data_IF_593433160505
#
_entry.id   IF_593433160505
#
_cell.length_a   1.000
_cell.length_b   1.000
_cell.length_c   1.000
_cell.angle_alpha   90.00
_cell.angle_beta   90.00
_cell.angle_gamma   90.00
#
_symmetry.space_group_name_H-M   'P 1'
#
loop_
_entity.id
_entity.type
_entity.pdbx_description
1 polymer ?
#
# COMPACT_ATOMS: atom_id res chain seq x y z
N UNK A 1 1.07 -19.28 -5.91
CA UNK A 1 0.87 -18.84 -6.80
C UNK A 1 1.16 -17.82 -7.16
N UNK A 2 0.72 -16.31 -6.60
CA UNK A 2 1.08 -14.75 -6.94
C UNK A 2 2.32 -14.60 -6.93
N UNK A 3 2.75 -15.07 -6.12
CA UNK A 3 4.22 -15.18 -5.91
C UNK A 3 5.15 -15.42 -6.98
N UNK A 4 5.47 -16.73 -7.51
CA UNK A 4 6.06 -17.24 -8.55
C UNK A 4 5.39 -16.90 -9.89
N UNK A 5 4.31 -15.83 -10.06
CA UNK A 5 3.87 -15.49 -11.41
C UNK A 5 4.16 -13.86 -11.16
N UNK A 6 4.93 -13.88 -10.16
CA UNK A 6 5.46 -12.34 -10.35
C UNK A 6 4.35 -11.58 -10.27
N UNK A 7 3.25 -11.52 -10.02
CA UNK A 7 2.32 -10.72 -9.60
C UNK A 7 2.25 -9.58 -8.37
N UNK A 8 1.62 -8.31 -8.43
CA UNK A 8 1.71 -7.53 -7.82
C UNK A 8 1.29 -7.00 -6.55
N UNK A 9 1.58 -7.60 -5.43
CA UNK A 9 0.42 -7.86 -3.98
C UNK A 9 1.03 -6.18 -3.57
N UNK A 10 -0.13 -5.90 -2.83
CA UNK A 10 -0.26 -4.74 -2.07
C UNK A 10 -0.44 -4.83 -0.65
N UNK A 11 0.19 -4.53 0.27
CA UNK A 11 0.54 -4.70 1.30
C UNK A 11 -0.27 -3.58 2.10
N UNK A 12 -1.72 -3.50 3.17
CA UNK A 12 -1.93 -2.82 3.45
C UNK A 12 -2.60 -2.57 5.46
N UNK A 13 -2.03 -1.74 5.80
CA UNK A 13 -2.11 -1.46 7.39
C UNK A 13 -1.60 -0.01 7.54
N UNK A 14 -2.79 0.90 8.18
CA UNK A 14 -2.82 1.80 8.67
C UNK A 14 -2.71 2.03 10.02
N UNK A 15 -2.59 1.06 10.50
CA UNK A 15 -2.81 0.95 12.37
C UNK A 15 -1.15 1.36 12.42
N UNK A 16 -0.96 1.95 13.80
CA UNK A 16 0.02 2.94 14.15
C UNK A 16 0.60 1.19 14.69
N UNK A 17 0.59 0.69 15.19
CA UNK A 17 1.45 -0.80 15.14
C UNK A 17 1.93 -1.35 13.69
N UNK A 18 0.79 -1.61 12.71
CA UNK A 18 1.36 -1.79 11.55
C UNK A 18 1.78 -1.41 10.39
N UNK A 19 1.86 -0.03 11.00
CA UNK A 19 2.90 1.17 9.56
C UNK A 19 4.23 0.72 9.13
N UNK A 20 4.88 0.79 10.05
CA UNK A 20 6.39 0.69 9.67
C UNK A 20 6.52 -0.44 9.69
N UNK A 21 5.56 -1.49 9.53
CA UNK A 21 6.06 -2.97 9.59
C UNK A 21 5.26 -3.54 8.35
N UNK A 22 4.62 -3.05 7.65
CA UNK A 22 3.92 -2.93 6.10
C UNK A 22 4.89 -2.26 5.42
N UNK A 23 5.51 -1.40 5.37
CA UNK A 23 6.46 -0.71 4.64
C UNK A 23 8.04 -1.53 4.61
N UNK A 24 8.30 -1.60 5.77
CA UNK A 24 9.64 -2.62 5.62
C UNK A 24 9.77 -3.79 4.71
N UNK A 25 8.43 -4.56 5.29
CA UNK A 25 8.41 -5.77 4.80
C UNK A 25 7.93 -5.89 3.27
N UNK A 26 7.12 -5.03 2.91
CA UNK A 26 6.83 -4.52 1.63
C UNK A 26 7.98 -4.17 0.40
N UNK A 27 8.66 -3.60 1.40
CA UNK A 27 10.49 -3.08 0.29
C UNK A 27 10.94 -4.08 0.22
N UNK A 28 11.30 -5.09 1.74
CA UNK A 28 12.19 -6.26 1.38
C UNK A 28 11.82 -7.45 0.66
N UNK A 29 10.45 -7.49 0.09
CA UNK A 29 9.84 -8.17 -1.12
C UNK A 29 9.68 -7.59 -1.91
N UNK A 30 9.86 -6.48 -2.87
CA UNK A 30 9.79 -5.31 -3.60
C UNK A 30 8.80 -5.93 -4.29
N UNK A 31 7.51 -5.33 -3.25
CA UNK A 31 6.10 -5.30 -3.43
C UNK A 31 5.81 -3.80 -2.96
N UNK A 32 4.40 -4.09 -2.98
CA UNK A 32 3.57 -1.87 -2.67
C UNK A 32 3.37 -2.17 -1.21
N UNK A 33 2.39 -0.99 -0.99
CA UNK A 33 2.30 -0.82 0.56
C UNK A 33 1.31 0.34 0.30
N UNK A 34 0.61 0.87 1.27
CA UNK A 34 -0.21 1.96 1.83
C UNK A 34 -0.19 1.61 3.55
N UNK A 35 0.44 2.59 3.99
CA UNK A 35 0.69 2.26 5.47
C UNK A 35 0.13 4.03 6.03
N UNK A 36 -0.20 4.70 5.34
CA UNK A 36 -0.70 6.34 6.34
C UNK A 36 -2.04 6.17 6.45
N UNK A 37 -2.63 6.20 4.71
CA UNK A 37 -4.40 6.29 4.74
C UNK A 37 -4.34 5.95 3.55
N UNK A 38 -5.94 4.91 3.31
CA UNK A 38 -6.30 4.42 2.33
C UNK A 38 -7.50 5.64 1.35
N UNK A 39 -6.98 5.96 0.57
CA UNK A 39 -7.91 6.86 0.11
C UNK A 39 -8.63 6.36 -0.75
N UNK A 40 -10.19 6.83 -0.43
CA UNK A 40 -11.39 6.34 -1.50
C UNK A 40 -11.26 6.49 -2.68
N UNK A 41 -11.54 5.79 -3.36
CA UNK A 41 -11.26 5.31 -4.86
C UNK A 41 -9.81 4.71 -4.89
N UNK A 42 -9.35 4.18 -4.53
CA UNK A 42 -7.61 3.71 -5.06
C UNK A 42 -7.67 2.76 -5.49
N UNK A 43 -8.65 1.51 -5.64
CA UNK A 43 -8.91 0.68 -6.72
C UNK A 43 -9.67 0.56 -7.67
N UNK A 44 -10.88 1.36 -7.16
CA UNK A 44 -12.26 1.64 -8.16
C UNK A 44 -12.07 2.57 -8.88
N UNK A 45 -11.74 3.90 -8.47
CA UNK A 45 -10.93 4.78 -9.57
C UNK A 45 -9.22 5.05 -9.54
N UNK A 46 -9.09 4.26 -10.36
CA UNK A 46 -7.70 3.93 -10.22
C UNK A 46 -6.85 5.17 -11.41
N UNK A 47 -7.37 5.63 -12.30
CA UNK A 47 -7.28 6.58 -13.49
C UNK A 47 -6.85 7.86 -12.38
N UNK A 48 -8.03 7.99 -11.30
CA UNK A 48 -7.31 9.38 -10.89
C UNK A 48 -6.44 9.04 -9.62
N UNK A 49 -5.73 8.01 -9.40
CA UNK A 49 -4.60 7.80 -8.72
C UNK A 49 -3.63 7.80 -9.24
N UNK A 50 -3.73 7.61 -10.22
CA UNK A 50 -2.58 7.26 -11.57
C UNK A 50 -1.86 8.89 -12.26
N UNK A 51 -2.86 9.95 -12.18
CA UNK A 51 -2.71 10.51 -12.44
C UNK A 51 -2.38 11.96 -11.07
N UNK A 52 -2.72 11.34 -10.00
CA UNK A 52 -1.93 11.81 -8.80
C UNK A 52 -0.11 11.41 -8.68
N UNK A 53 -0.21 10.02 -8.84
CA UNK A 53 1.22 9.43 -8.81
C UNK A 53 1.96 10.63 -10.08
N UNK A 54 1.41 10.33 -11.20
CA UNK A 54 2.30 11.70 -12.62
C UNK A 54 2.03 13.08 -11.71
N UNK A 55 1.37 13.39 -11.00
CA UNK A 55 1.57 14.77 -10.95
C UNK A 55 2.82 14.80 -9.52
N UNK A 56 2.84 13.81 -8.43
CA UNK A 56 3.98 13.52 -7.57
C UNK A 56 5.18 13.74 -8.14
N UNK A 57 5.36 12.43 -9.26
CA UNK A 57 6.65 12.53 -10.50
C UNK A 57 7.36 13.87 -11.31
N UNK A 58 6.11 14.43 -11.61
CA UNK A 58 6.31 15.88 -12.32
C UNK A 58 7.02 16.59 -11.04
N UNK A 59 6.27 16.90 -9.75
CA UNK A 59 6.84 17.76 -8.76
C UNK A 59 8.51 17.36 -8.65
N UNK A 60 8.86 15.98 -7.80
CA UNK A 60 9.47 16.01 -8.30
C UNK A 60 10.75 16.10 -8.63
N UNK A 61 10.11 15.43 -10.30
CA UNK A 61 11.39 16.05 -11.31
C UNK A 61 11.51 17.94 -11.52
N UNK A 62 10.65 18.88 -10.96
CA UNK A 62 10.79 19.96 -11.00
C UNK A 62 11.77 20.62 -9.58
N UNK A 63 11.44 19.84 -8.69
CA UNK A 63 12.62 20.18 -7.69
C UNK A 63 14.07 19.48 -7.62
N UNK A 64 14.08 18.52 -8.29
CA UNK A 64 15.41 17.57 -8.61
C UNK A 64 16.09 18.93 -9.35
N UNK A 65 15.87 18.93 -10.85
CA UNK A 65 16.31 19.99 -11.52
C UNK A 65 16.22 21.05 -11.25
N UNK A 66 16.32 21.62 -10.00
CA UNK A 66 16.27 23.14 -9.61
C UNK A 66 16.40 23.82 -10.72
N UNK A 67 15.13 23.77 -11.65
CA UNK A 67 14.47 24.79 -12.73
C UNK A 67 14.44 26.22 -12.18
N UNK A 68 15.73 26.75 -12.92
CA UNK A 68 15.90 28.32 -12.53
C UNK A 68 14.09 29.47 -13.22
N UNK A 69 13.27 28.53 -13.36
CA UNK A 69 11.89 29.30 -13.90
C UNK A 69 11.35 29.69 -12.63
N UNK A 70 11.75 28.64 -11.31
CA UNK A 70 10.67 28.86 -10.07
C UNK A 70 11.17 29.02 -8.98
N UNK A 71 10.07 30.61 -8.70
CA UNK A 71 10.64 31.56 -7.00
C UNK A 71 11.51 30.30 -5.83
N UNK A 72 12.12 30.49 -4.64
CA UNK A 72 12.24 29.76 -3.92
C UNK A 72 11.22 29.26 -2.76
N UNK A 73 10.19 30.39 -2.70
CA UNK A 73 8.70 30.38 -2.64
C UNK A 73 8.08 28.94 -2.81
N UNK A 74 7.83 29.19 -4.24
CA UNK A 74 7.36 28.28 -5.06
C UNK A 74 7.83 26.68 -4.92
N UNK A 75 9.24 26.91 -4.92
CA UNK A 75 10.10 25.38 -4.60
C UNK A 75 9.45 24.75 -2.91
N UNK A 76 9.81 25.57 -2.22
CA UNK A 76 9.14 25.27 -0.88
C UNK A 76 7.88 25.00 -0.52
N UNK A 77 6.58 25.26 -1.57
CA UNK A 77 5.65 24.85 -1.69
C UNK A 77 5.51 23.44 -2.18
N UNK A 78 6.03 23.46 -3.33
CA UNK A 78 6.34 21.83 -4.11
C UNK A 78 6.56 20.87 -2.86
N UNK A 79 7.66 21.24 -2.47
CA UNK A 79 8.93 20.13 -1.49
C UNK A 79 7.25 19.80 -0.09
N UNK A 80 6.53 20.71 0.14
CA UNK A 80 5.44 20.43 1.01
C UNK A 80 4.29 19.82 0.27
N UNK A 81 4.23 20.03 -0.99
CA UNK A 81 3.09 19.03 -1.81
C UNK A 81 3.60 17.54 -2.38
N UNK A 82 5.01 17.21 -2.15
CA UNK A 82 5.55 16.17 -2.61
C UNK A 82 5.63 15.22 -1.45
N UNK A 83 6.12 15.80 -0.13
CA UNK A 83 5.51 15.10 1.27
C UNK A 83 4.35 14.73 1.69
N UNK A 84 3.57 15.28 0.95
CA UNK A 84 1.94 15.03 1.18
C UNK A 84 1.12 14.28 0.59
N UNK A 85 1.93 14.10 -0.80
CA UNK A 85 1.97 13.47 -1.92
C UNK A 85 2.61 11.55 -1.80
N UNK A 86 3.74 11.88 -1.22
CA UNK A 86 4.33 10.79 -1.07
C UNK A 86 3.69 9.84 0.17
N UNK A 87 3.51 10.40 1.47
CA UNK A 87 2.81 9.97 2.48
C UNK A 87 1.33 9.20 2.33
N UNK A 88 0.74 9.46 1.27
CA UNK A 88 -0.08 8.77 0.95
C UNK A 88 0.14 7.53 -0.62
N UNK A 89 1.24 7.92 -1.04
CA UNK A 89 0.82 7.54 -2.68
C UNK A 89 2.41 7.02 -2.93
N UNK A 90 3.41 6.87 -1.89
CA UNK A 90 4.77 6.67 -2.14
C UNK A 90 5.45 5.48 -2.55
N UNK A 91 4.04 3.94 -1.22
CA UNK A 91 4.45 3.07 -1.65
C UNK A 91 4.17 2.31 -2.42
N UNK A 92 3.19 2.94 -3.54
CA UNK A 92 2.24 2.35 -4.83
C UNK A 92 2.52 3.24 -6.19
N UNK A 93 3.89 4.34 -5.77
CA UNK A 93 4.79 5.03 -6.78
C UNK A 93 4.68 4.76 -8.33
N UNK A 94 5.16 3.41 -8.22
CA UNK A 94 6.09 2.73 -8.76
C UNK A 94 5.07 1.19 -9.48
N UNK A 95 3.56 0.65 -8.70
CA UNK A 95 2.94 0.36 -9.37
C UNK A 95 2.29 0.39 -10.60
N UNK A 96 2.77 0.03 -11.57
CA UNK A 96 2.08 0.28 -13.03
C UNK A 96 0.68 -0.58 -13.25
N UNK A 97 -0.49 0.41 -12.74
CA UNK A 97 -1.66 -0.71 -12.51
C UNK A 97 -1.85 -1.36 -11.64
N UNK A 98 -3.25 -1.57 -11.24
CA UNK A 98 -3.99 -1.98 -10.29
C UNK A 98 -3.03 -3.47 -9.65
N UNK A 99 -3.10 -4.08 -8.35
CA UNK A 99 -2.51 -4.85 -7.88
C UNK A 99 -3.37 -5.83 -7.67
N UNK A 100 -2.40 -7.27 -8.04
CA UNK A 100 -3.48 -8.52 -7.97
C UNK A 100 -4.35 -9.36 -7.13
N UNK A 101 -3.47 -9.16 -5.89
CA UNK A 101 -3.38 -9.46 -4.51
C UNK A 101 -3.37 -8.41 -3.57
N UNK A 102 -4.11 -8.43 -2.47
CA UNK A 102 -4.08 -7.03 -1.71
C UNK A 102 -3.92 -8.38 -0.27
N UNK A 103 -2.82 -7.69 0.62
CA UNK A 103 -2.77 -8.06 2.12
C UNK A 103 -3.12 -7.39 3.13
N UNK A 104 -3.89 -7.53 4.15
CA UNK A 104 -4.50 -6.23 4.88
C UNK A 104 -4.46 -6.78 6.57
N UNK A 105 -3.92 -5.57 7.40
CA UNK A 105 -3.71 -5.96 8.71
C UNK A 105 -5.13 -5.48 9.23
N UNK A 106 -5.71 -5.89 9.90
CA UNK A 106 -7.22 -4.59 10.02
C UNK A 106 -7.76 -4.85 9.41
N UNK A 107 -8.55 -5.37 9.15
CA UNK A 107 -10.17 -5.39 8.29
C UNK A 107 -11.24 -4.74 8.82
N UNK A 108 -11.39 -4.13 9.71
CA UNK A 108 -12.50 -3.26 10.75
C UNK A 108 -11.94 -1.81 10.10
N UNK A 109 -10.49 -1.75 9.99
CA UNK A 109 -10.39 -0.26 9.89
C UNK A 109 -10.10 -0.02 8.38
N UNK A 110 -9.58 -1.02 8.12
CA UNK A 110 -9.33 -0.90 6.57
C UNK A 110 -10.62 -1.32 5.55
N UNK A 111 -11.66 -1.11 6.10
CA UNK A 111 -13.23 -1.64 5.45
C UNK A 111 -13.54 -1.36 3.81
N UNK A 112 -12.83 0.03 3.51
CA UNK A 112 -12.92 0.75 2.65
C UNK A 112 -11.81 0.10 1.46
N UNK A 113 -10.85 -0.90 1.80
CA UNK A 113 -9.99 -1.52 0.91
C UNK A 113 -10.92 -2.64 0.40
N UNK A 114 -11.51 -3.25 1.89
CA UNK A 114 -11.91 -4.80 1.33
C UNK A 114 -13.03 -4.48 0.05
N UNK A 115 -14.07 -3.40 0.75
CA UNK A 115 -15.09 -3.24 -0.13
C UNK A 115 -14.72 -3.12 -1.91
N UNK A 116 -13.60 -1.83 -1.82
CA UNK A 116 -13.20 -1.81 -3.17
C UNK A 116 -12.17 -3.10 -3.58
N UNK A 117 -11.86 -3.39 -3.03
CA UNK A 117 -11.16 -4.47 -3.79
C UNK A 117 -12.26 -6.15 -4.11
N UNK A 118 -13.50 -5.81 -3.45
CA UNK A 118 -14.48 -7.02 -3.61
C UNK A 118 -15.02 -6.55 -4.77
N UNK A 119 -15.54 -5.00 -4.80
CA UNK A 119 -15.96 -4.34 -6.27
C UNK A 119 -15.32 -4.57 -7.39
N UNK A 120 -14.19 -4.89 -7.54
CA UNK A 120 -13.21 -4.98 -8.76
C UNK A 120 -13.03 -6.43 -8.85
N UNK A 121 -13.32 -7.54 -8.04
CA UNK A 121 -12.88 -8.89 -8.25
C UNK A 121 -10.85 -8.74 -7.81
N UNK A 122 -11.09 -8.47 -6.84
CA UNK A 122 -9.45 -8.64 -6.39
C UNK A 122 -9.24 -8.99 -5.22
N UNK A 123 -8.89 -10.59 -5.14
CA UNK A 123 -8.65 -11.35 -3.70
C UNK A 123 -7.54 -10.76 -3.32
N UNK A 124 -8.42 -10.96 -1.70
CA UNK A 124 -8.05 -10.62 0.01
C UNK A 124 -7.27 -11.54 0.80
N UNK A 125 -6.04 -11.60 1.04
CA UNK A 125 -5.53 -12.20 2.36
C UNK A 125 -5.99 -11.01 3.40
N UNK A 126 -6.25 -11.42 4.35
CA UNK A 126 -6.41 -11.02 5.93
C UNK A 126 -6.20 -11.36 7.03
N UNK A 127 -5.52 -10.51 7.63
CA UNK A 127 -5.59 -11.14 9.13
C UNK A 127 -6.51 -10.32 10.07
N UNK A 128 -7.40 -12.03 10.43
CA UNK A 128 -8.79 -11.41 10.83
C UNK A 128 -8.47 -11.41 12.64
N UNK A 129 -8.89 -10.85 13.44
CA UNK A 129 -9.09 -10.90 14.70
C UNK A 129 -10.70 -11.20 15.21
N UNK A 130 -10.85 -11.38 16.31
CA UNK A 130 -11.80 -11.79 17.00
C UNK A 130 -13.15 -10.98 16.57
N UNK A 131 -13.15 -9.72 16.53
CA UNK A 131 -14.17 -8.64 16.49
C UNK A 131 -14.11 -7.91 14.98
N UNK A 132 -13.24 -9.05 14.28
CA UNK A 132 -13.82 -8.50 12.59
C UNK A 132 -14.44 -9.96 12.00
N UNK A 133 -15.39 -9.45 10.80
CA UNK A 133 -16.12 -9.87 9.86
C UNK A 133 -15.03 -10.33 8.70
N UNK A 134 -14.90 -12.11 8.51
CA UNK A 134 -14.59 -12.55 7.37
C UNK A 134 -15.17 -12.68 5.97
N UNK A 135 -16.22 -11.99 6.02
CA UNK A 135 -17.30 -12.26 4.93
C UNK A 135 -16.54 -11.18 4.00
N UNK A 136 -16.37 -11.56 2.59
CA UNK A 136 -15.69 -10.81 1.67
C UNK A 136 -14.05 -11.01 1.49
N UNK A 137 -13.66 -11.91 2.73
CA UNK A 137 -12.30 -12.12 2.57
C UNK A 137 -12.04 -13.30 1.94
N UNK A 138 -11.45 -13.32 0.95
CA UNK A 138 -10.76 -14.71 0.29
C UNK A 138 -10.32 -16.03 0.91
N UNK A 139 -8.70 -15.18 1.20
CA UNK A 139 -8.02 -16.16 2.53
C UNK A 139 -7.58 -15.16 3.80
N UNK A 140 -8.51 -15.32 4.90
CA UNK A 140 -8.68 -15.34 6.58
C UNK A 140 -7.84 -15.72 6.74
N UNK A 141 -6.88 -14.75 7.79
CA UNK A 141 -5.68 -15.67 8.68
C UNK A 141 -6.17 -15.33 10.13
N UNK A 142 -6.85 -16.24 10.76
CA UNK A 142 -7.18 -15.80 12.07
C UNK A 142 -6.10 -15.44 12.83
N UNK A 143 -6.10 -14.36 14.16
CA UNK A 143 -5.03 -14.00 14.63
C UNK A 143 -4.74 -12.63 14.57
N UNK A 144 -3.90 -12.33 16.03
CA UNK A 144 -4.31 -10.91 16.88
C UNK A 144 -3.35 -9.82 15.33
N UNK A 145 -4.37 -9.22 15.19
CA UNK A 145 -3.56 -7.86 14.43
C UNK A 145 -3.37 -6.25 15.49
N UNK A 146 -3.41 -5.99 16.37
CA UNK A 146 -2.93 -5.42 17.68
C UNK A 146 -1.57 -5.46 18.13
N UNK A 147 -1.00 -6.74 18.31
CA UNK A 147 0.82 -6.96 19.02
C UNK A 147 0.87 -7.17 17.37
N UNK A 148 2.36 -6.29 18.38
CA UNK A 148 3.57 -5.61 17.43
C UNK A 148 3.82 -6.88 16.58
N UNK A 149 4.50 -8.04 17.61
CA UNK A 149 5.02 -8.92 17.34
C UNK A 149 3.95 -9.72 16.23
N UNK A 150 2.70 -10.13 16.51
CA UNK A 150 1.82 -10.63 15.83
C UNK A 150 1.82 -10.24 14.34
N UNK A 151 1.75 -9.08 14.35
CA UNK A 151 1.84 -8.04 12.94
C UNK A 151 3.22 -8.36 12.46
N UNK A 152 4.24 -8.58 13.06
CA UNK A 152 5.54 -8.44 12.49
C UNK A 152 5.43 -10.18 11.85
N UNK A 153 5.38 -10.95 12.63
CA UNK A 153 5.34 -12.34 12.34
C UNK A 153 4.40 -13.00 10.93
N UNK A 154 3.09 -12.24 10.69
CA UNK A 154 2.66 -12.26 9.37
C UNK A 154 3.20 -11.50 8.46
N UNK A 155 3.73 -10.53 8.59
CA UNK A 155 4.28 -9.68 7.37
C UNK A 155 5.74 -9.99 6.85
N UNK A 156 6.52 -10.45 8.04
CA UNK A 156 8.13 -11.35 7.62
C UNK A 156 7.46 -13.10 6.46
N UNK A 157 6.30 -13.87 7.35
CA UNK A 157 6.28 -14.94 6.94
C UNK A 157 5.61 -14.46 5.52
N UNK A 158 4.39 -13.78 5.14
CA UNK A 158 4.56 -13.20 3.88
C UNK A 158 5.47 -13.09 2.75
N UNK A 159 6.75 -11.85 3.41
CA UNK A 159 7.36 -11.59 2.45
C UNK A 159 8.55 -12.65 2.43
N UNK A 160 8.90 -13.63 2.98
CA UNK A 160 9.85 -14.78 3.23
C UNK A 160 9.03 -15.52 1.84
N UNK A 161 8.04 -15.66 1.98
CA UNK A 161 7.37 -16.78 1.27
C UNK A 161 7.37 -16.06 -0.45
N UNK A 162 6.69 -14.54 -0.35
CA UNK A 162 7.38 -13.58 -1.72
C UNK A 162 8.92 -14.32 -2.25
N UNK A 163 9.93 -14.18 -1.36
CA UNK A 163 11.09 -13.81 -1.71
C UNK A 163 11.52 -14.81 -2.68
N UNK A 164 11.05 -16.34 -1.46
CA UNK A 164 11.09 -17.76 -2.08
C UNK A 164 10.96 -18.19 -3.28
N UNK A 165 9.46 -17.96 -3.77
CA UNK A 165 8.95 -17.69 -5.05
C UNK A 165 8.91 -17.24 -6.03
N UNK A 166 9.73 -15.70 -5.93
CA UNK A 166 10.19 -14.91 -6.70
C UNK A 166 11.79 -15.55 -7.22
N UNK A 167 12.22 -16.82 -7.16
CA UNK A 167 13.85 -16.97 -7.34
C UNK A 167 13.56 -17.99 -8.28
#
# INVERSE_FOLDING_TARGET
>A
KYASEKKKILFIGTKRQASDLIEKYAIECNQFFINKRWLGGMLTNWDTIQNSIKRLKNLEDIVANKSNSYTKKELVTFEKLIDKLNQNLGGIKDMNGKPDLLFIIDTNKEFLAVKEANKIGIPIVAVVDSNSNPEGINFPIPGNDDAIRSIEFYCSSLSEVIKSASK
#
